data_IF_822033868858
#
_entry.id   IF_822033868858
#
_cell.length_a   1.000
_cell.length_b   1.000
_cell.length_c   1.000
_cell.angle_alpha   90.00
_cell.angle_beta   90.00
_cell.angle_gamma   90.00
#
_symmetry.space_group_name_H-M   'P 1'
#
loop_
_entity.id
_entity.type
_entity.pdbx_description
1 polymer ?
#
# COMPACT_ATOMS: atom_id res chain seq x y z
N UNK A 1 -23.41 -28.05 -4.48
CA UNK A 1 -22.86 -28.52 -5.85
C UNK A 1 -24.55 -28.99 -6.30
N UNK A 2 -25.10 -30.11 -6.51
CA UNK A 2 -26.49 -30.28 -6.36
C UNK A 2 -27.58 -30.04 -7.41
N UNK A 3 -27.66 -28.53 -6.08
CA UNK A 3 -28.87 -27.46 -6.50
C UNK A 3 -28.15 -26.50 -8.09
N UNK A 4 -27.17 -26.12 -7.92
CA UNK A 4 -26.40 -25.47 -9.01
C UNK A 4 -26.49 -26.58 -9.81
N UNK A 5 -25.99 -27.77 -9.95
CA UNK A 5 -26.30 -28.44 -11.24
C UNK A 5 -28.03 -28.70 -11.62
N UNK A 6 -28.60 -28.75 -11.22
CA UNK A 6 -30.16 -28.59 -11.21
C UNK A 6 -30.89 -26.83 -11.88
N UNK A 7 -30.20 -26.27 -11.39
CA UNK A 7 -30.34 -24.97 -12.11
C UNK A 7 -29.81 -24.60 -13.52
N UNK A 8 -28.10 -25.05 -13.76
CA UNK A 8 -28.11 -24.99 -15.04
C UNK A 8 -28.73 -26.47 -16.06
N UNK A 9 -29.28 -27.10 -15.70
CA UNK A 9 -30.41 -28.26 -16.32
C UNK A 9 -31.55 -27.44 -16.14
N UNK A 10 -32.27 -26.80 -15.37
CA UNK A 10 -33.18 -26.13 -15.47
C UNK A 10 -33.15 -25.01 -16.53
N UNK A 11 -31.85 -24.62 -17.31
CA UNK A 11 -31.68 -23.60 -18.54
C UNK A 11 -31.56 -22.07 -17.84
N UNK A 12 -31.32 -21.94 -16.03
CA UNK A 12 -31.68 -20.64 -15.47
C UNK A 12 -30.29 -19.89 -16.12
N UNK A 13 -30.67 -18.74 -16.42
CA UNK A 13 -29.90 -17.56 -16.96
C UNK A 13 -28.34 -16.91 -15.93
N UNK A 14 -27.38 -17.68 -16.22
CA UNK A 14 -25.91 -17.45 -15.41
C UNK A 14 -25.66 -15.55 -14.80
N UNK A 15 -25.76 -15.93 -13.61
CA UNK A 15 -25.39 -14.37 -12.90
C UNK A 15 -24.00 -14.67 -12.44
N UNK A 16 -23.07 -13.90 -12.45
CA UNK A 16 -21.53 -14.13 -11.68
C UNK A 16 -21.83 -12.76 -10.91
N UNK A 17 -21.34 -13.38 -9.91
CA UNK A 17 -20.96 -11.96 -8.97
C UNK A 17 -19.25 -12.37 -8.47
N UNK A 18 -18.54 -11.62 -9.12
CA UNK A 18 -16.87 -11.28 -8.60
C UNK A 18 -16.87 -11.01 -7.37
N UNK A 19 -15.93 -11.58 -6.39
CA UNK A 19 -15.36 -10.43 -5.43
C UNK A 19 -14.73 -9.57 -5.29
N UNK A 20 -14.27 -8.84 -4.89
CA UNK A 20 -13.87 -7.84 -4.10
C UNK A 20 -12.78 -8.84 -2.81
N UNK A 21 -11.64 -9.55 -3.31
CA UNK A 21 -11.24 -10.32 -2.35
C UNK A 21 -10.88 -9.79 -1.08
N UNK A 22 -10.73 -10.07 0.26
CA UNK A 22 -10.68 -9.64 1.38
C UNK A 22 -9.63 -9.87 1.35
N UNK A 23 -7.99 -9.21 2.64
CA UNK A 23 -6.71 -9.65 2.25
C UNK A 23 -6.51 -10.44 3.75
N UNK A 24 -5.84 -11.42 3.28
CA UNK A 24 -5.69 -12.63 4.23
C UNK A 24 -4.91 -13.06 5.35
N UNK A 25 -4.91 -11.39 6.21
CA UNK A 25 -4.30 -10.74 7.30
C UNK A 25 -5.44 -10.50 8.17
N UNK A 26 -4.97 -11.25 9.35
CA UNK A 26 -6.02 -11.17 10.63
C UNK A 26 -7.56 -11.56 10.67
N UNK A 27 -8.34 -11.36 11.85
CA UNK A 27 -9.53 -11.87 11.97
C UNK A 27 -10.43 -10.67 11.35
N UNK A 28 -11.72 -11.21 10.69
CA UNK A 28 -12.86 -9.99 9.82
C UNK A 28 -12.84 -9.22 11.04
N UNK A 29 -13.50 -7.92 10.64
CA UNK A 29 -14.02 -6.83 11.16
C UNK A 29 -15.71 -6.60 10.85
N UNK A 30 -15.88 -5.61 10.52
CA UNK A 30 -17.03 -4.94 10.81
C UNK A 30 -17.37 -4.87 9.06
N UNK A 31 -16.47 -4.14 8.73
CA UNK A 31 -16.53 -3.34 7.22
C UNK A 31 -16.10 -5.12 6.47
N UNK A 32 -15.64 -5.56 6.80
CA UNK A 32 -16.23 -7.32 5.63
C UNK A 32 -17.10 -8.04 5.92
N UNK A 33 -18.04 -8.15 7.27
CA UNK A 33 -18.69 -8.50 7.66
C UNK A 33 -20.22 -7.86 6.69
N UNK A 34 -19.78 -6.45 6.90
CA UNK A 34 -21.31 -5.26 5.76
C UNK A 34 -20.84 -5.76 4.29
N UNK A 35 -19.58 -6.15 3.84
CA UNK A 35 -19.26 -6.24 2.24
C UNK A 35 -19.94 -7.54 1.92
N UNK A 36 -19.67 -8.71 3.03
CA UNK A 36 -19.64 -9.96 2.82
C UNK A 36 -21.47 -9.99 2.73
N UNK A 37 -22.50 -9.48 3.47
CA UNK A 37 -23.60 -9.58 3.87
C UNK A 37 -24.35 -8.83 2.49
N UNK A 38 -23.36 -7.22 2.27
CA UNK A 38 -23.92 -6.91 1.15
C UNK A 38 -24.01 -8.25 -0.23
N UNK A 39 -23.29 -8.62 -0.39
CA UNK A 39 -22.56 -9.70 -1.75
C UNK A 39 -24.11 -10.21 -1.61
N UNK A 40 -24.19 -11.12 0.12
CA UNK A 40 -24.98 -12.41 0.28
C UNK A 40 -26.58 -12.03 -0.16
N UNK A 41 -26.86 -10.50 -0.26
CA UNK A 41 -27.89 -10.15 -0.77
C UNK A 41 -28.35 -10.15 -2.13
N UNK A 42 -27.09 -9.67 -2.56
CA UNK A 42 -27.34 -9.71 -3.90
C UNK A 42 -27.67 -10.94 -4.72
N UNK A 43 -26.85 -12.34 -4.14
CA UNK A 43 -26.86 -13.68 -4.11
C UNK A 43 -28.15 -14.30 -4.20
N UNK A 44 -28.76 -14.10 -2.64
CA UNK A 44 -29.90 -14.48 -2.46
C UNK A 44 -30.99 -14.09 -3.27
N UNK A 45 -31.37 -12.76 -3.72
CA UNK A 45 -32.32 -11.78 -4.59
C UNK A 45 -31.81 -12.48 -5.95
N UNK A 46 -31.16 -12.66 -6.63
CA UNK A 46 -30.75 -12.80 -7.68
C UNK A 46 -31.19 -14.74 -7.83
N UNK A 47 -31.21 -15.86 -6.81
CA UNK A 47 -31.52 -16.67 -6.71
C UNK A 47 -32.90 -16.73 -6.52
N UNK A 48 -33.40 -16.31 -5.74
CA UNK A 48 -34.95 -15.91 -6.08
C UNK A 48 -35.36 -15.55 -7.43
N UNK A 49 -34.76 -14.53 -7.73
CA UNK A 49 -35.32 -14.28 -9.19
C UNK A 49 -35.11 -15.39 -10.30
N UNK A 50 -34.41 -16.62 -9.93
CA UNK A 50 -34.14 -17.47 -11.07
C UNK A 50 -33.24 -18.04 -11.56
N UNK A 51 -32.15 -17.27 -11.26
CA UNK A 51 -31.13 -17.07 -11.67
C UNK A 51 -30.06 -18.20 -11.41
N UNK A 52 -29.31 -19.11 -12.00
CA UNK A 52 -28.11 -19.90 -11.58
C UNK A 52 -27.04 -19.08 -11.24
N UNK A 53 -26.71 -18.63 -9.92
CA UNK A 53 -26.10 -17.54 -9.28
C UNK A 53 -24.20 -18.18 -9.07
N UNK A 54 -23.32 -17.48 -9.75
CA UNK A 54 -22.13 -18.14 -9.40
C UNK A 54 -21.59 -17.15 -8.61
N UNK A 55 -20.98 -17.51 -7.12
CA UNK A 55 -20.37 -16.63 -6.58
C UNK A 55 -19.30 -17.43 -5.94
N UNK A 56 -18.01 -17.14 -6.44
CA UNK A 56 -16.85 -17.94 -5.85
C UNK A 56 -16.04 -16.90 -4.72
N UNK A 57 -15.78 -16.98 -3.63
CA UNK A 57 -15.01 -16.68 -2.74
C UNK A 57 -13.55 -16.63 -3.36
N UNK A 58 -12.75 -15.28 -2.78
CA UNK A 58 -11.53 -14.42 -3.61
C UNK A 58 -11.10 -14.58 -1.89
N UNK A 59 -9.30 -14.30 -2.04
CA UNK A 59 -8.39 -13.72 -1.08
C UNK A 59 -7.26 -12.75 -1.66
N UNK A 60 -7.37 -11.64 -1.38
CA UNK A 60 -5.65 -11.32 -1.56
C UNK A 60 -4.88 -11.54 -0.93
N UNK A 61 -3.52 -11.85 -1.07
CA UNK A 61 -2.45 -12.59 -0.36
C UNK A 61 -1.01 -11.94 -0.53
N UNK A 62 -0.75 -11.07 -1.36
CA UNK A 62 0.26 -10.49 -1.50
C UNK A 62 0.11 -9.15 -0.83
N UNK A 63 1.71 -8.47 -0.51
CA UNK A 63 1.87 -7.01 0.27
C UNK A 63 2.45 -7.34 1.72
N UNK A 64 2.47 -6.21 1.45
CA UNK A 64 3.49 -5.36 3.01
C UNK A 64 2.83 -6.32 3.97
N UNK A 65 1.75 -5.30 4.25
CA UNK A 65 0.61 -6.37 5.74
C UNK A 65 1.09 -7.67 5.98
N UNK A 66 1.22 -8.68 5.04
CA UNK A 66 1.57 -10.09 5.63
C UNK A 66 2.84 -10.15 5.64
N UNK A 67 3.86 -9.66 4.50
CA UNK A 67 5.26 -9.66 5.08
C UNK A 67 5.45 -9.10 6.40
N UNK A 68 4.94 -7.85 6.55
CA UNK A 68 5.15 -7.42 8.08
C UNK A 68 5.08 -8.67 9.18
N UNK A 69 4.14 -9.02 9.46
CA UNK A 69 3.59 -9.91 10.01
C UNK A 69 4.59 -11.32 10.48
N UNK A 70 4.88 -11.74 9.40
CA UNK A 70 6.46 -12.51 9.11
C UNK A 70 7.54 -11.92 9.66
N UNK A 71 7.86 -10.63 9.30
CA UNK A 71 9.19 -10.37 9.65
C UNK A 71 9.42 -9.78 11.20
N UNK A 72 7.79 -9.52 11.86
CA UNK A 72 7.58 -9.05 13.08
C UNK A 72 8.03 -10.85 14.01
N UNK A 73 7.61 -11.71 13.59
CA UNK A 73 7.61 -13.37 13.84
C UNK A 73 8.84 -13.74 13.66
N UNK A 74 9.80 -13.40 12.92
CA UNK A 74 10.96 -13.75 12.55
C UNK A 74 11.89 -12.70 13.97
N UNK A 75 11.60 -11.45 13.86
CA UNK A 75 12.22 -10.74 14.88
C UNK A 75 12.04 -11.06 16.56
N UNK A 76 10.82 -11.49 16.67
CA UNK A 76 10.39 -12.16 17.80
C UNK A 76 11.30 -13.42 18.22
N UNK A 77 11.74 -13.87 17.42
CA UNK A 77 12.79 -15.27 17.31
C UNK A 77 14.17 -15.02 17.34
N UNK A 78 14.28 -13.49 17.19
CA UNK A 78 15.81 -13.23 17.41
C UNK A 78 16.40 -13.24 16.34
N UNK A 79 15.87 -13.45 14.71
CA UNK A 79 16.00 -13.31 13.40
C UNK A 79 15.87 -11.74 12.84
N UNK A 80 16.85 -11.86 12.14
CA UNK A 80 15.95 -10.40 10.95
C UNK A 80 15.91 -10.86 9.53
N UNK A 81 15.57 -9.86 8.84
CA UNK A 81 15.09 -10.16 7.55
C UNK A 81 16.09 -10.75 6.57
N UNK A 82 17.22 -10.59 6.81
CA UNK A 82 18.30 -10.42 6.40
C UNK A 82 19.09 -11.48 6.46
N UNK A 83 18.77 -12.13 7.43
CA UNK A 83 19.22 -13.75 8.22
C UNK A 83 18.42 -14.64 7.38
N UNK A 84 17.50 -14.41 6.44
CA UNK A 84 16.30 -15.43 6.17
C UNK A 84 16.47 -14.88 4.54
N UNK A 85 16.11 -16.91 4.10
CA UNK A 85 16.45 -16.61 2.93
C UNK A 85 15.03 -16.04 1.99
N UNK A 86 15.29 -15.31 0.89
CA UNK A 86 13.66 -15.30 0.28
C UNK A 86 12.64 -16.16 0.01
N UNK A 87 13.21 -17.30 -0.07
CA UNK A 87 12.50 -19.15 -0.55
C UNK A 87 11.69 -19.08 0.96
N UNK A 88 12.60 -18.84 2.33
CA UNK A 88 11.83 -19.52 3.31
C UNK A 88 10.58 -18.26 3.86
N UNK A 89 11.47 -16.73 3.61
CA UNK A 89 10.36 -15.21 3.89
C UNK A 89 8.87 -16.20 3.03
N UNK A 90 9.23 -16.15 1.90
CA UNK A 90 7.63 -16.35 0.88
C UNK A 90 7.44 -17.41 1.07
N UNK A 91 7.32 -18.71 1.36
CA UNK A 91 7.26 -19.80 2.30
C UNK A 91 5.85 -19.53 3.62
N UNK A 92 6.59 -19.07 4.33
CA UNK A 92 6.18 -18.28 6.01
C UNK A 92 4.94 -17.30 5.37
N UNK A 93 4.95 -16.41 4.61
CA UNK A 93 3.89 -15.42 3.95
C UNK A 93 3.22 -16.67 3.48
N UNK A 94 3.29 -17.34 3.05
CA UNK A 94 1.95 -18.10 2.05
C UNK A 94 1.39 -18.82 2.97
N UNK A 95 2.38 -19.71 4.04
CA UNK A 95 1.74 -20.57 5.24
C UNK A 95 0.77 -19.52 5.94
N UNK A 96 1.23 -18.33 6.28
CA UNK A 96 0.35 -17.36 7.63
C UNK A 96 -1.07 -17.11 6.83
N UNK A 97 -0.72 -17.17 5.25
CA UNK A 97 -2.09 -16.07 4.33
C UNK A 97 -3.43 -17.28 4.56
N UNK A 98 -2.87 -18.88 4.04
CA UNK A 98 -3.51 -19.52 3.96
C UNK A 98 -3.79 -19.76 5.41
N UNK A 99 -3.57 -19.89 6.62
CA UNK A 99 -4.08 -20.37 7.85
C UNK A 99 -5.61 -19.16 8.26
N UNK A 100 -4.73 -17.97 7.72
CA UNK A 100 -5.81 -16.60 7.51
C UNK A 100 -7.56 -16.74 6.55
N UNK A 101 -7.32 -17.90 5.34
CA UNK A 101 -8.13 -17.99 4.69
C UNK A 101 -8.86 -18.91 5.15
N UNK A 102 -8.35 -20.04 6.11
CA UNK A 102 -8.95 -20.88 6.57
C UNK A 102 -10.15 -20.19 7.25
N UNK A 103 -9.90 -19.27 8.29
CA UNK A 103 -10.15 -18.97 9.96
C UNK A 103 -11.47 -17.43 8.97
N UNK A 104 -11.01 -16.74 8.25
CA UNK A 104 -12.04 -16.06 7.65
C UNK A 104 -12.51 -17.06 6.91
N UNK A 105 -12.74 -17.95 6.24
CA UNK A 105 -13.42 -18.85 5.57
C UNK A 105 -14.88 -19.26 6.16
N UNK A 106 -14.30 -19.98 7.87
CA UNK A 106 -15.22 -20.10 8.61
C UNK A 106 -15.77 -19.14 9.28
N UNK A 107 -15.44 -18.13 9.76
CA UNK A 107 -16.15 -16.42 9.72
C UNK A 107 -17.29 -16.34 8.88
N UNK A 108 -17.20 -16.36 7.84
CA UNK A 108 -17.87 -15.50 6.58
C UNK A 108 -18.95 -16.84 6.58
N UNK A 109 -18.73 -17.92 6.62
CA UNK A 109 -19.36 -19.03 6.34
C UNK A 109 -20.59 -18.89 7.69
N UNK A 110 -19.78 -18.41 8.97
CA UNK A 110 -20.67 -18.04 10.43
C UNK A 110 -21.92 -17.00 9.90
N UNK A 111 -21.52 -16.09 9.21
CA UNK A 111 -22.45 -15.53 8.97
C UNK A 111 -23.43 -15.51 8.31
N UNK A 112 -23.42 -16.51 7.28
CA UNK A 112 -24.58 -17.19 6.17
C UNK A 112 -24.38 -16.88 5.46
N UNK A 113 -23.00 -16.28 4.71
CA UNK A 113 -22.61 -15.99 3.39
C UNK A 113 -22.87 -17.39 2.33
N UNK A 114 -23.20 -17.29 1.65
CA UNK A 114 -23.47 -18.12 0.45
C UNK A 114 -22.67 -17.43 -0.46
N UNK A 115 -21.85 -18.99 -0.97
CA UNK A 115 -21.17 -18.96 -2.12
C UNK A 115 -20.20 -20.31 -2.18
N UNK A 116 -19.22 -20.28 -3.43
CA UNK A 116 -19.18 -21.87 -3.97
C UNK A 116 -17.60 -21.84 -2.69
N UNK A 117 -17.44 -22.04 -1.77
CA UNK A 117 -16.52 -22.14 -1.06
C UNK A 117 -15.68 -23.25 -1.11
N UNK A 118 -16.05 -24.27 -1.76
CA UNK A 118 -15.00 -25.34 -2.36
C UNK A 118 -14.27 -24.78 -3.39
N UNK A 119 -14.45 -24.11 -4.43
CA UNK A 119 -14.06 -23.49 -5.19
C UNK A 119 -13.39 -22.06 -5.32
N UNK A 120 -13.25 -21.63 -4.16
CA UNK A 120 -12.40 -20.22 -3.50
C UNK A 120 -10.96 -20.11 -4.19
N UNK A 121 -10.42 -19.09 -4.61
CA UNK A 121 -9.46 -18.82 -5.24
C UNK A 121 -8.50 -18.00 -4.39
N UNK A 122 -7.11 -17.73 -4.24
CA UNK A 122 -6.29 -17.03 -3.82
C UNK A 122 -5.91 -16.19 -4.95
N UNK A 123 -4.58 -14.93 -4.37
CA UNK A 123 -3.83 -14.81 -5.74
C UNK A 123 -2.81 -15.03 -5.37
N UNK A 124 -2.24 -16.26 -4.41
CA UNK A 124 -0.87 -16.21 -4.07
C UNK A 124 -0.84 -17.94 -4.81
N UNK A 125 -2.09 -18.29 -5.13
CA UNK A 125 -2.48 -19.78 -6.25
C UNK A 125 -1.33 -19.73 -7.27
N UNK A 126 -0.65 -20.99 -7.50
CA UNK A 126 0.18 -20.94 -8.99
C UNK A 126 -0.63 -20.60 -9.97
N UNK A 127 -1.67 -20.76 -9.99
CA UNK A 127 -2.92 -20.72 -11.23
C UNK A 127 -2.91 -18.90 -11.29
N UNK A 128 -3.40 -18.66 -9.74
CA UNK A 128 -3.65 -16.99 -10.17
C UNK A 128 -2.67 -16.18 -10.44
N UNK A 129 -1.13 -16.70 -9.61
CA UNK A 129 -0.12 -15.81 -10.43
C UNK A 129 0.40 -16.17 -11.27
N UNK A 130 0.59 -17.33 -12.08
CA UNK A 130 0.66 -17.04 -13.73
C UNK A 130 -0.42 -17.05 -14.22
N UNK A 131 -1.59 -16.39 -14.44
CA UNK A 131 -2.38 -15.65 -14.87
C UNK A 131 -2.36 -14.02 -14.95
N UNK A 132 -1.69 -13.53 -13.67
CA UNK A 132 -1.51 -11.86 -13.45
C UNK A 132 -0.25 -12.04 -13.90
N UNK A 133 0.89 -13.05 -14.09
CA UNK A 133 1.76 -12.59 -14.83
C UNK A 133 1.95 -12.49 -16.71
N UNK A 134 1.05 -13.35 -16.90
CA UNK A 134 0.19 -13.48 -18.51
C UNK A 134 0.01 -12.32 -18.67
N UNK A 135 -1.40 -11.83 -17.97
CA UNK A 135 -1.84 -10.55 -18.48
C UNK A 135 -0.43 -9.51 -18.47
N UNK A 136 0.19 -9.34 -17.43
CA UNK A 136 1.31 -8.42 -16.93
C UNK A 136 1.74 -8.64 -18.30
N UNK A 137 2.29 -9.60 -19.23
CA UNK A 137 2.87 -9.58 -20.32
C UNK A 137 2.42 -8.66 -21.44
N UNK A 138 1.05 -9.04 -21.57
CA UNK A 138 0.27 -8.41 -21.90
C UNK A 138 0.84 -6.88 -22.68
N UNK A 139 0.92 -6.23 -21.65
CA UNK A 139 1.63 -4.70 -21.12
C UNK A 139 2.81 -4.51 -22.14
N UNK A 140 3.65 -5.78 -21.46
CA UNK A 140 4.69 -5.38 -22.18
C UNK A 140 4.91 -5.40 -23.64
N UNK A 141 4.32 -6.27 -23.94
CA UNK A 141 4.36 -6.84 -25.14
C UNK A 141 3.52 -5.15 -26.08
N UNK A 142 2.35 -4.78 -25.62
CA UNK A 142 1.66 -3.80 -26.44
C UNK A 142 2.76 -2.26 -25.75
N UNK A 143 4.21 -2.12 -25.19
CA UNK A 143 4.81 -1.33 -25.32
C UNK A 143 4.43 -0.40 -24.21
N UNK A 144 3.21 -0.58 -23.41
CA UNK A 144 2.87 -0.09 -22.65
C UNK A 144 3.91 0.07 -21.17
N UNK A 145 4.66 -1.12 -21.15
CA UNK A 145 5.67 -1.15 -19.49
C UNK A 145 7.14 -0.86 -19.73
N UNK A 146 7.76 0.17 -19.36
CA UNK A 146 8.63 0.46 -19.99
C UNK A 146 9.15 0.53 -18.31
N UNK A 147 11.13 0.97 -18.26
CA UNK A 147 11.66 0.47 -17.50
C UNK A 147 12.01 2.27 -16.95
N UNK A 148 11.55 3.04 -15.80
CA UNK A 148 11.95 4.64 -15.75
C UNK A 148 12.12 4.46 -14.14
N UNK A 149 12.44 6.16 -14.04
CA UNK A 149 12.50 6.28 -12.45
C UNK A 149 11.45 7.49 -12.18
N UNK A 150 11.14 7.25 -11.32
CA UNK A 150 9.82 8.20 -10.78
C UNK A 150 10.59 8.94 -8.91
N UNK A 151 10.54 9.73 -7.95
CA UNK A 151 10.62 9.81 -6.85
C UNK A 151 9.53 9.25 -6.69
N UNK A 152 9.25 8.24 -5.31
CA UNK A 152 8.33 7.81 -4.58
C UNK A 152 8.88 7.93 -3.00
N UNK A 153 7.40 7.71 -2.16
CA UNK A 153 7.76 7.75 -0.36
C UNK A 153 8.33 6.39 0.04
N UNK A 154 9.55 6.01 0.92
CA UNK A 154 10.23 5.03 1.27
C UNK A 154 10.48 5.24 2.41
N UNK A 155 9.91 4.11 3.24
CA UNK A 155 9.95 3.68 4.10
C UNK A 155 11.31 3.04 4.91
N UNK A 156 11.76 3.47 5.53
CA UNK A 156 13.57 3.08 5.98
C UNK A 156 13.28 2.08 6.82
N UNK A 157 12.49 1.85 7.45
CA UNK A 157 12.10 0.56 8.34
C UNK A 157 11.78 -0.64 7.77
N UNK A 158 10.76 -0.34 6.69
CA UNK A 158 10.44 -1.79 5.91
C UNK A 158 11.59 -1.94 4.77
N UNK A 159 12.11 -1.08 4.58
CA UNK A 159 12.78 -0.90 3.40
C UNK A 159 12.11 -1.28 2.05
N UNK A 160 11.14 -0.34 1.92
CA UNK A 160 10.35 -1.12 0.52
C UNK A 160 9.82 0.69 0.13
N UNK A 161 9.86 0.80 -1.17
CA UNK A 161 8.57 1.80 -1.66
C UNK A 161 7.21 1.84 -0.58
N UNK A 162 6.32 3.00 -1.05
CA UNK A 162 4.88 2.66 -0.30
C UNK A 162 4.42 3.82 -1.56
N UNK A 163 2.95 2.98 -1.33
CA UNK A 163 2.14 3.15 -2.34
C UNK A 163 1.34 4.29 -1.97
N UNK A 164 1.16 5.48 -2.53
CA UNK A 164 0.20 6.45 -1.90
C UNK A 164 -0.41 6.62 -0.97
N UNK A 165 -1.43 5.49 -0.87
CA UNK A 165 -2.53 4.62 -0.43
C UNK A 165 -1.77 3.87 1.38
N UNK A 166 -0.55 3.83 1.37
CA UNK A 166 0.18 3.36 2.47
C UNK A 166 0.93 4.60 3.22
N UNK A 167 0.74 5.70 2.65
CA UNK A 167 1.30 6.86 3.88
C UNK A 167 0.39 7.55 4.61
N UNK A 168 0.60 7.60 5.58
CA UNK A 168 -0.10 8.20 6.72
C UNK A 168 1.21 9.13 7.57
N UNK A 169 -0.11 10.39 7.80
CA UNK A 169 0.50 11.97 7.93
C UNK A 169 0.33 11.83 9.42
N UNK A 170 0.94 12.08 9.98
CA UNK A 170 0.53 12.86 11.88
C UNK A 170 1.44 14.16 12.03
N UNK A 171 0.92 14.89 12.60
CA UNK A 171 1.46 15.63 13.16
C UNK A 171 2.99 16.00 13.92
N UNK A 172 3.51 16.79 13.17
CA UNK A 172 5.42 15.87 14.17
C UNK A 172 5.85 17.44 14.31
N UNK A 173 6.85 17.51 15.24
CA UNK A 173 7.79 18.41 15.45
C UNK A 173 8.86 18.41 15.32
N UNK A 174 9.39 19.17 14.44
CA UNK A 174 11.13 19.11 13.56
C UNK A 174 12.03 20.37 14.10
N UNK A 175 12.83 19.91 14.76
CA UNK A 175 13.68 20.80 14.41
C UNK A 175 14.06 22.28 13.26
N UNK A 176 13.86 23.11 13.40
CA UNK A 176 13.78 24.03 11.92
C UNK A 176 14.93 24.70 12.71
N UNK A 177 15.87 25.68 11.31
CA UNK A 177 16.83 26.51 11.35
C UNK A 177 16.08 27.53 10.72
N UNK A 178 17.43 28.43 10.93
CA UNK A 178 17.19 29.70 9.74
C UNK A 178 18.74 29.97 9.56
N UNK A 179 19.36 29.70 8.88
CA UNK A 179 20.98 29.57 7.72
C UNK A 179 21.31 30.91 7.00
N UNK A 180 21.82 31.98 7.37
CA UNK A 180 22.56 32.85 7.06
C UNK A 180 24.25 32.58 5.68
N UNK A 181 23.66 33.19 5.00
CA UNK A 181 24.76 32.91 3.55
C UNK A 181 25.28 34.08 2.99
N UNK A 182 26.82 34.42 3.84
CA UNK A 182 27.28 35.62 3.10
C UNK A 182 27.51 35.49 1.75
N UNK A 183 26.98 37.21 1.42
CA UNK A 183 27.30 37.00 -0.24
C UNK A 183 28.54 37.62 -0.53
N UNK A 184 28.93 36.87 -0.89
CA UNK A 184 31.22 37.18 -1.25
C UNK A 184 31.53 37.98 -2.88
N UNK A 185 30.06 38.31 -3.48
CA UNK A 185 30.43 38.73 -4.64
C UNK A 185 29.86 40.38 -4.49
N UNK A 186 30.30 41.51 -5.14
CA UNK A 186 30.21 42.41 -5.37
C UNK A 186 28.62 42.83 -6.14
N UNK A 187 28.49 44.31 -5.46
CA UNK A 187 26.79 44.95 -5.83
C UNK A 187 26.17 45.02 -4.92
N UNK A 188 25.12 45.61 -4.85
CA UNK A 188 23.87 46.53 -3.98
C UNK A 188 24.09 45.31 -2.56
N UNK A 189 24.70 44.48 -2.79
CA UNK A 189 24.09 43.86 -1.40
C UNK A 189 25.99 43.19 -1.01
N UNK A 190 27.01 43.93 -1.03
CA UNK A 190 27.87 43.41 -0.25
C UNK A 190 27.59 43.56 0.90
N UNK A 191 28.73 42.77 1.76
CA UNK A 191 27.71 42.70 3.07
C UNK A 191 26.86 42.49 3.87
N UNK A 192 25.49 41.75 3.05
CA UNK A 192 25.08 41.28 3.15
C UNK A 192 24.87 39.96 3.46
N UNK A 193 23.66 39.31 3.81
CA UNK A 193 23.75 37.66 3.86
C UNK A 193 22.77 37.27 3.30
N UNK A 194 21.75 36.03 2.50
CA UNK A 194 20.77 35.78 2.25
C UNK A 194 20.62 34.81 3.25
N UNK A 195 19.29 35.13 3.71
CA UNK A 195 18.78 33.98 4.78
C UNK A 195 17.65 32.98 4.44
N UNK A 196 18.16 31.27 4.67
CA UNK A 196 17.04 30.03 4.42
C UNK A 196 16.65 29.70 5.87
N UNK A 197 15.42 29.20 5.17
CA UNK A 197 15.13 28.57 6.40
C UNK A 197 15.03 26.95 5.73
N UNK A 198 14.89 26.06 7.27
CA UNK A 198 14.71 24.60 6.39
C UNK A 198 14.38 24.18 7.50
N UNK A 199 13.61 22.73 7.41
CA UNK A 199 13.41 21.94 8.52
C UNK A 199 14.02 19.93 8.50
N UNK A 200 15.53 20.81 7.40
CA UNK A 200 16.30 19.25 7.36
C UNK A 200 17.73 20.17 7.55
N UNK A 201 18.21 20.18 8.77
CA UNK A 201 19.40 21.01 8.60
C UNK A 201 20.45 20.04 8.72
N UNK A 202 20.53 18.56 8.51
CA UNK A 202 21.42 17.61 8.17
C UNK A 202 21.68 17.40 6.45
N UNK A 203 21.09 18.20 5.91
CA UNK A 203 21.09 18.37 4.39
C UNK A 203 22.32 19.38 4.10
N UNK A 204 22.59 20.44 5.02
CA UNK A 204 23.09 21.60 4.86
C UNK A 204 24.93 21.34 4.33
N UNK A 205 25.43 20.07 4.58
CA UNK A 205 27.22 19.58 3.92
C UNK A 205 26.73 19.55 2.28
N UNK A 206 25.28 19.11 1.92
CA UNK A 206 25.42 19.03 0.27
C UNK A 206 24.57 19.57 -0.10
N UNK A 207 24.41 20.90 0.41
CA UNK A 207 24.61 22.47 -0.45
C UNK A 207 25.04 22.62 -1.53
N UNK A 208 24.29 23.40 -2.55
CA UNK A 208 25.43 23.51 -3.78
C UNK A 208 24.95 24.70 -4.23
N UNK A 209 23.77 25.95 -3.82
CA UNK A 209 22.58 27.05 -4.61
C UNK A 209 21.62 26.83 -3.82
N UNK A 210 21.84 28.58 -4.20
CA UNK A 210 20.27 28.53 -3.16
C UNK A 210 19.15 29.14 -4.64
N UNK A 211 18.29 28.53 -4.48
CA UNK A 211 16.72 29.29 -5.53
C UNK A 211 15.93 29.77 -5.06
N UNK A 212 16.06 31.06 -6.42
CA UNK A 212 14.45 32.20 -5.75
C UNK A 212 13.33 31.96 -6.81
N UNK A 213 12.84 32.46 -6.03
CA UNK A 213 11.25 32.69 -6.69
C UNK A 213 11.27 33.91 -7.59
N UNK A 214 11.54 33.89 -9.12
CA UNK A 214 11.62 35.69 -9.76
C UNK A 214 10.62 36.39 -9.73
N UNK A 215 9.41 36.11 -9.28
CA UNK A 215 8.30 36.43 -9.12
C UNK A 215 7.90 36.89 -7.84
N UNK A 216 8.41 36.90 -6.53
CA UNK A 216 8.71 36.87 -5.15
C UNK A 216 9.84 38.27 -4.89
N UNK A 217 9.14 39.33 -4.27
CA UNK A 217 9.37 40.39 -3.84
C UNK A 217 10.70 40.35 -2.69
N UNK A 218 12.02 40.75 -2.51
CA UNK A 218 13.18 40.14 -1.66
C UNK A 218 13.50 41.62 -1.27
N UNK A 219 13.76 41.77 -0.08
CA UNK A 219 13.61 43.06 0.62
C UNK A 219 15.48 42.69 1.41
N UNK A 220 16.26 43.94 1.44
CA UNK A 220 17.10 44.16 2.28
C UNK A 220 16.90 44.63 3.63
N UNK A 221 17.44 44.15 4.75
CA UNK A 221 16.82 44.38 6.13
C UNK A 221 18.28 44.21 7.07
N UNK A 222 17.68 45.48 7.75
CA UNK A 222 18.85 45.37 9.14
C UNK A 222 18.45 44.67 10.28
N UNK A 223 18.94 43.53 10.46
CA UNK A 223 18.72 42.85 11.65
C UNK A 223 19.29 42.65 13.03
N UNK A 224 19.18 43.37 13.93
CA UNK A 224 19.55 43.31 15.22
C UNK A 224 19.06 41.58 16.40
N UNK A 225 19.98 41.11 16.73
CA UNK A 225 19.71 40.10 18.07
C UNK A 225 19.67 40.69 19.01
N UNK A 226 18.48 40.55 19.59
CA UNK A 226 17.74 41.15 20.52
C UNK A 226 18.65 40.52 22.11
N UNK A 227 19.24 39.23 21.76
CA UNK A 227 19.83 38.43 22.67
C UNK A 227 21.10 38.60 22.84
N UNK A 228 22.31 38.81 21.65
CA UNK A 228 23.30 38.99 21.71
C UNK A 228 23.39 40.36 21.23
N UNK A 229 22.76 41.22 20.62
CA UNK A 229 23.29 42.62 20.46
C UNK A 229 24.18 42.99 19.06
N UNK A 230 24.45 41.37 18.49
CA UNK A 230 25.26 41.74 17.22
C UNK A 230 24.62 42.11 16.26
N UNK A 231 24.80 43.15 14.86
CA UNK A 231 24.53 43.34 14.09
C UNK A 231 24.42 42.62 13.04
#
# INVERSE_FOLDING_TARGET
RAARAKRQADGRPLFVLHDGPPYANGPIHIGHALNKILKDFVVRTRLVLGNDVDFTPGWDCHGLPIEWKIEEQFRSKGRTKDQVSKAEFRAACRIYADEWIVRQGEEFRRLGVLGNWDRRYATMDYASEATIVREFHKFLMSGQLYRGSKPVMWSPVERTALADAEVEYHDHVSPTVWVKFPVVSAGTAQGAAVVIWTTTPWTMPGNRAISYGPEIAYGLYEVQSMETGLR
#
